data_IF_083771968963
#
_entry.id   IF_083771968963
#
_cell.length_a   1.000
_cell.length_b   1.000
_cell.length_c   1.000
_cell.angle_alpha   90.00
_cell.angle_beta   90.00
_cell.angle_gamma   90.00
#
_symmetry.space_group_name_H-M   'P 1'
#
loop_
_entity.id
_entity.type
_entity.pdbx_description
1 polymer ?
#
# COMPACT_ATOMS: atom_id res chain seq x y z
N UNK A 1 17.93 2.14 5.15
CA UNK A 1 19.40 2.33 4.58
C UNK A 1 19.89 0.90 4.76
N UNK A 2 19.53 0.42 5.14
CA UNK A 2 20.48 -1.01 5.46
C UNK A 2 19.84 -2.01 4.08
N UNK A 3 18.70 -1.76 3.63
CA UNK A 3 18.01 -2.67 2.67
C UNK A 3 17.32 -4.15 3.18
N UNK A 4 17.26 -4.11 4.42
CA UNK A 4 16.29 -5.04 5.11
C UNK A 4 15.39 -5.22 4.25
N UNK A 5 14.71 -6.84 3.89
CA UNK A 5 13.81 -6.91 3.41
C UNK A 5 13.00 -7.29 5.40
N UNK A 6 11.32 -6.30 5.35
CA UNK A 6 10.56 -6.03 6.50
C UNK A 6 8.90 -5.97 5.78
N UNK A 7 8.50 -6.58 6.74
CA UNK A 7 6.46 -5.98 6.66
C UNK A 7 6.61 -5.94 8.17
N UNK A 8 5.87 -4.93 8.28
CA UNK A 8 4.77 -4.49 9.32
C UNK A 8 3.35 -4.76 8.84
N UNK A 9 2.50 -5.37 9.72
CA UNK A 9 0.98 -5.60 9.20
C UNK A 9 0.62 -4.82 10.23
N UNK A 10 -0.14 -3.78 9.79
CA UNK A 10 -0.87 -2.60 11.04
C UNK A 10 -2.35 -2.67 10.87
N UNK A 11 -2.93 -3.34 12.09
CA UNK A 11 -4.22 -3.11 11.90
C UNK A 11 -5.18 -1.36 12.22
N UNK A 12 -4.83 -0.45 11.34
CA UNK A 12 -4.48 0.87 11.32
C UNK A 12 -5.73 1.47 12.72
N UNK A 13 -5.55 2.59 13.40
CA UNK A 13 -5.93 2.99 14.26
C UNK A 13 -5.92 4.80 14.68
N UNK A 14 -6.80 5.39 15.01
CA UNK A 14 -6.63 6.79 15.58
C UNK A 14 -5.36 6.40 16.55
N UNK A 15 -4.56 7.66 16.69
CA UNK A 15 -3.79 8.30 17.72
C UNK A 15 -4.92 8.61 18.87
N UNK A 16 -4.35 8.35 20.23
CA UNK A 16 -5.14 8.95 21.45
C UNK A 16 -4.55 10.17 21.62
N UNK A 17 -5.78 10.79 21.63
CA UNK A 17 -5.59 12.52 22.33
C UNK A 17 -6.62 12.39 23.64
N UNK A 18 -7.83 12.89 23.31
CA UNK A 18 -7.96 13.06 24.84
C UNK A 18 -9.14 11.87 25.31
N UNK A 19 -8.72 10.80 24.27
CA UNK A 19 -9.71 9.61 24.42
C UNK A 19 -8.91 8.68 23.18
N UNK A 20 -8.95 7.48 23.35
CA UNK A 20 -9.03 6.28 22.78
C UNK A 20 -9.64 5.88 21.58
N UNK A 21 -9.85 6.07 20.55
CA UNK A 21 -10.73 5.34 19.53
C UNK A 21 -10.12 3.68 18.76
N UNK A 22 -10.68 2.44 18.93
CA UNK A 22 -10.71 1.11 18.35
C UNK A 22 -11.26 1.42 16.99
N UNK A 23 -11.96 2.25 16.09
CA UNK A 23 -12.08 2.29 14.67
C UNK A 23 -11.59 2.60 14.16
N UNK A 24 -11.71 1.94 12.64
CA UNK A 24 -10.33 2.31 11.78
C UNK A 24 -10.16 3.74 11.35
N UNK A 25 -9.00 4.54 11.48
CA UNK A 25 -8.30 5.27 11.60
C UNK A 25 -6.45 5.37 10.85
N UNK A 26 -6.47 5.98 10.00
CA UNK A 26 -5.24 5.86 9.36
C UNK A 26 -4.22 7.41 10.20
N UNK A 27 -4.65 7.72 11.20
CA UNK A 27 -3.21 8.51 11.63
C UNK A 27 -2.12 8.06 12.37
N UNK A 28 -1.95 6.70 12.84
CA UNK A 28 -1.14 6.04 13.31
C UNK A 28 0.15 5.69 11.92
N UNK A 29 -0.08 5.07 11.01
CA UNK A 29 0.34 4.85 9.86
C UNK A 29 0.47 6.46 8.88
N UNK A 30 -0.18 6.73 9.03
CA UNK A 30 0.33 8.09 8.27
C UNK A 30 1.11 8.92 9.33
N UNK A 31 1.53 8.87 10.78
CA UNK A 31 2.71 9.29 11.44
C UNK A 31 3.58 8.95 11.32
N UNK A 32 3.85 7.64 10.61
CA UNK A 32 4.67 6.69 9.96
C UNK A 32 5.27 7.21 8.54
N UNK A 33 4.86 8.06 7.75
CA UNK A 33 4.86 7.91 6.27
C UNK A 33 6.22 8.50 6.24
N UNK A 34 7.26 9.19 7.07
CA UNK A 34 8.27 9.90 6.32
C UNK A 34 9.47 8.51 6.90
N UNK A 35 9.45 7.85 7.51
CA UNK A 35 10.06 6.41 8.15
C UNK A 35 10.83 5.51 6.78
N UNK A 36 10.30 6.03 5.93
CA UNK A 36 10.71 4.99 4.37
C UNK A 36 10.30 4.01 4.20
N UNK A 37 9.44 3.29 5.06
CA UNK A 37 8.48 2.48 4.83
C UNK A 37 7.90 2.72 3.31
N UNK A 38 7.36 1.56 2.25
CA UNK A 38 6.32 1.81 1.04
C UNK A 38 5.27 1.23 1.99
N UNK A 39 4.02 2.24 1.99
CA UNK A 39 2.67 1.89 2.27
C UNK A 39 1.91 1.09 1.50
N UNK A 40 1.26 0.08 1.82
CA UNK A 40 0.43 -0.71 1.37
C UNK A 40 -0.84 -0.88 2.01
N UNK A 41 -2.12 -0.30 1.18
CA UNK A 41 -3.20 -0.80 2.12
C UNK A 41 -3.91 -2.07 1.54
N UNK A 42 -5.11 -2.27 2.13
CA UNK A 42 -5.99 -3.15 1.79
C UNK A 42 -7.75 -2.88 1.99
N UNK A 43 -8.22 -3.08 1.25
CA UNK A 43 -9.59 -2.59 1.40
C UNK A 43 -10.66 -2.89 1.89
N UNK A 44 -10.26 -4.66 1.91
CA UNK A 44 -11.62 -6.06 2.04
C UNK A 44 -10.76 -6.66 3.22
N UNK A 45 -11.12 -7.39 3.79
CA UNK A 45 -10.65 -8.95 4.57
C UNK A 45 -9.77 -9.74 3.40
N UNK A 46 -10.54 -10.04 2.36
CA UNK A 46 -10.16 -10.51 1.53
C UNK A 46 -8.56 -9.84 0.26
N UNK A 47 -8.24 -8.56 0.37
CA UNK A 47 -7.61 -7.93 0.35
C UNK A 47 -6.23 -7.97 0.92
N UNK A 48 -6.88 -8.16 2.36
CA UNK A 48 -5.45 -8.18 3.23
C UNK A 48 -4.47 -9.41 3.45
N UNK A 49 -5.28 -10.21 3.11
CA UNK A 49 -4.52 -11.53 3.25
C UNK A 49 -3.68 -11.38 1.77
N UNK A 50 -4.21 -10.85 0.73
CA UNK A 50 -3.69 -10.81 -0.89
C UNK A 50 -2.41 -10.02 -0.88
N UNK A 51 -2.70 -8.84 -0.25
CA UNK A 51 -1.32 -7.83 0.05
C UNK A 51 -0.63 -7.82 0.75
N UNK A 52 -0.76 -8.57 1.78
CA UNK A 52 0.26 -9.28 2.53
C UNK A 52 1.08 -10.06 2.65
N UNK A 53 0.71 -11.01 1.44
CA UNK A 53 1.35 -11.92 0.34
C UNK A 53 2.80 -10.78 -0.38
N UNK A 54 1.66 -9.88 -1.25
CA UNK A 54 2.38 -9.15 -2.01
C UNK A 54 3.67 -8.39 -1.42
N UNK A 55 3.39 -7.59 -0.49
CA UNK A 55 4.65 -7.03 0.56
C UNK A 55 5.26 -7.52 1.10
N UNK A 56 4.98 -9.19 1.52
CA UNK A 56 6.39 -9.75 1.32
C UNK A 56 7.27 -10.17 0.50
N UNK A 57 6.51 -10.65 -0.46
CA UNK A 57 7.10 -10.82 -2.00
C UNK A 57 7.89 -9.57 -2.31
N UNK A 58 7.57 -8.47 -2.86
CA UNK A 58 7.71 -7.38 -2.61
C UNK A 58 8.92 -6.83 -1.95
N UNK A 59 8.96 -7.12 -0.72
CA UNK A 59 10.42 -6.59 0.05
C UNK A 59 11.07 -6.94 -0.32
N UNK A 60 11.93 -8.19 -0.77
CA UNK A 60 13.13 -9.23 -0.81
C UNK A 60 13.79 -8.43 -2.01
N UNK A 61 12.43 -8.26 -3.38
CA UNK A 61 13.19 -7.91 -4.43
C UNK A 61 13.54 -6.53 -4.50
N UNK A 62 12.41 -5.58 -3.90
CA UNK A 62 12.65 -3.90 -3.46
C UNK A 62 13.75 -3.63 -2.61
N UNK A 63 14.10 -4.38 -1.95
CA UNK A 63 14.92 -4.30 -0.63
C UNK A 63 14.86 -2.77 0.25
N UNK A 64 13.17 -2.71 0.27
CA UNK A 64 12.26 -1.48 0.84
C UNK A 64 11.70 -2.17 2.33
N UNK A 65 11.39 -1.77 3.09
CA UNK A 65 10.62 -1.96 3.92
C UNK A 65 9.37 -2.20 3.64
N UNK A 66 8.19 -2.66 3.73
CA UNK A 66 7.00 -2.43 3.29
C UNK A 66 5.75 -2.40 4.96
N UNK A 67 5.15 -1.35 5.06
CA UNK A 67 4.12 -0.88 6.06
C UNK A 67 2.86 -1.23 4.93
N UNK A 68 2.37 -1.97 5.41
CA UNK A 68 1.11 -3.00 5.05
C UNK A 68 -0.26 -2.71 5.60
N UNK A 69 -0.88 -2.39 5.61
CA UNK A 69 -2.46 -1.54 6.53
C UNK A 69 -3.32 -1.86 6.07
N UNK A 70 -4.70 -1.84 7.02
CA UNK A 70 -6.07 -2.30 7.18
C UNK A 70 -6.53 -1.59 8.00
N UNK A 71 -7.93 -1.24 8.12
CA UNK A 71 -8.73 -0.70 8.98
C UNK A 71 -8.74 -1.48 9.81
N UNK A 72 -8.80 -0.94 11.51
CA UNK A 72 -9.21 -1.41 12.49
C UNK A 72 -10.63 -1.69 12.65
N UNK A 73 -10.97 -2.50 13.56
CA UNK A 73 -12.30 -2.84 13.71
C UNK A 73 -12.89 -3.36 12.36
N UNK A 74 -12.98 -2.26 11.30
CA UNK A 74 -13.38 -2.63 10.12
C UNK A 74 -13.34 -3.62 9.56
N UNK A 75 -11.60 -3.75 9.33
CA UNK A 75 -11.69 -5.03 8.60
C UNK A 75 -10.75 -5.89 9.51
N UNK A 76 -10.63 -5.88 10.61
CA UNK A 76 -9.96 -6.85 11.67
C UNK A 76 -10.59 -7.82 12.31
N UNK A 77 -12.04 -7.60 12.43
CA UNK A 77 -12.98 -8.02 13.33
C UNK A 77 -14.28 -8.28 12.81
N UNK A 78 -14.40 -7.62 11.31
CA UNK A 78 -15.76 -8.26 10.65
C UNK A 78 -15.34 -9.61 10.10
N UNK A 79 -16.30 -10.92 10.39
CA UNK A 79 -16.47 -11.84 10.03
C UNK A 79 -16.58 -12.09 8.38
N UNK A 80 -15.61 -12.18 7.59
CA UNK A 80 -15.88 -12.55 6.22
C UNK A 80 -15.15 -14.17 6.06
N UNK A 81 -15.88 -14.64 4.75
CA UNK A 81 -15.90 -15.57 4.26
C UNK A 81 -14.57 -15.27 2.82
N UNK A 82 -13.12 -15.59 3.15
CA UNK A 82 -12.08 -15.35 2.04
C UNK A 82 -11.83 -16.83 1.77
N UNK A 83 -11.01 -16.63 0.71
CA UNK A 83 -10.60 -17.81 -0.21
C UNK A 83 -9.07 -17.47 0.05
N UNK A 84 -8.34 -18.64 0.76
CA UNK A 84 -7.18 -19.01 1.04
C UNK A 84 -6.25 -18.87 0.55
N UNK A 85 -5.36 -18.57 -0.11
CA UNK A 85 -4.19 -19.10 -0.90
C UNK A 85 -3.44 -20.34 -0.29
N UNK A 86 -3.34 -21.58 -1.00
CA UNK A 86 -2.19 -22.63 -0.65
C UNK A 86 -1.37 -22.43 -0.16
N UNK A 87 -0.84 -23.02 0.23
CA UNK A 87 1.21 -22.98 0.63
C UNK A 87 1.52 -23.72 -0.57
N UNK A 88 1.23 -24.63 -1.19
CA UNK A 88 1.63 -24.62 -2.91
C UNK A 88 2.49 -23.69 -4.28
N UNK A 89 0.66 -23.06 -4.04
CA UNK A 89 1.30 -21.86 -4.36
C UNK A 89 1.47 -20.68 -3.94
N UNK A 90 1.96 -20.31 -2.83
CA UNK A 90 2.60 -19.58 -2.25
C UNK A 90 3.61 -19.35 -2.40
N UNK A 91 4.76 -21.10 -2.27
CA UNK A 91 5.74 -21.75 -2.72
C UNK A 91 6.30 -21.67 -3.92
N UNK A 92 5.37 -21.43 -5.36
CA UNK A 92 5.36 -21.01 -6.47
C UNK A 92 5.94 -19.51 -6.85
N UNK A 93 5.53 -18.41 -5.94
CA UNK A 93 5.68 -16.82 -5.95
C UNK A 93 6.99 -16.41 -5.67
N UNK A 94 7.30 -17.56 -4.58
CA UNK A 94 8.87 -17.16 -3.70
C UNK A 94 10.08 -17.61 -4.96
N UNK A 95 10.90 -15.92 -5.36
CA UNK A 95 12.03 -16.44 -5.58
C UNK A 95 13.20 -16.22 -4.61
N UNK A 96 13.96 -17.58 -4.76
CA UNK A 96 14.79 -17.99 -3.43
C UNK A 96 15.75 -17.01 -3.90
N UNK A 97 16.18 -16.58 -5.00
CA UNK A 97 17.49 -16.05 -5.80
C UNK A 97 17.69 -14.60 -4.71
N UNK A 98 15.88 -14.15 -4.95
CA UNK A 98 16.38 -12.29 -3.40
C UNK A 98 16.49 -12.80 -2.23
N UNK A 99 16.06 -13.85 -1.66
CA UNK A 99 16.48 -14.37 -0.50
C UNK A 99 17.79 -14.82 -0.13
N UNK A 100 18.34 -15.27 -1.15
CA UNK A 100 19.79 -15.82 -1.46
C UNK A 100 20.43 -13.86 -1.37
N UNK A 101 20.04 -13.46 -2.17
CA UNK A 101 20.75 -12.05 -2.09
C UNK A 101 20.79 -11.33 -0.94
N UNK A 102 19.50 -11.46 -0.01
CA UNK A 102 19.64 -10.56 0.94
C UNK A 102 20.68 -11.69 1.98
N UNK A 103 20.56 -13.03 1.91
CA UNK A 103 21.38 -13.37 3.22
C UNK A 103 23.35 -13.41 2.83
N UNK A 104 23.32 -12.86 1.55
CA UNK A 104 24.66 -12.74 1.48
C UNK A 104 25.10 -10.92 2.07
N UNK A 105 24.05 -10.01 2.25
CA UNK A 105 24.42 -8.70 2.47
C UNK A 105 23.97 -8.53 4.20
N UNK A 106 24.02 -9.91 4.54
CA UNK A 106 23.63 -10.08 6.26
C UNK A 106 24.85 -9.88 6.71
N UNK A 107 24.84 -9.41 8.51
CA UNK A 107 26.55 -9.31 8.98
C UNK A 107 26.72 -10.57 9.28
N UNK A 108 27.98 -11.14 9.24
CA UNK A 108 28.03 -12.33 9.58
C UNK A 108 29.77 -12.06 9.76
N UNK A 109 30.57 -13.53 10.76
CA UNK A 109 31.39 -13.23 11.22
C UNK A 109 32.30 -13.58 9.54
N UNK A 110 31.97 -14.20 8.55
CA UNK A 110 32.78 -14.31 7.13
C UNK A 110 32.98 -13.36 6.24
N UNK A 111 31.64 -12.24 6.72
CA UNK A 111 32.06 -11.25 5.79
C UNK A 111 31.54 -9.93 6.56
N UNK A 112 32.96 -9.43 7.38
CA UNK A 112 32.54 -7.95 8.28
C UNK A 112 31.80 -7.04 7.25
N UNK A 113 31.29 -6.24 8.08
CA UNK A 113 31.26 -5.13 7.34
C UNK A 113 31.19 -3.74 8.37
N UNK A 114 32.13 -2.51 8.37
CA UNK A 114 32.27 -1.65 9.11
C UNK A 114 30.92 -0.49 8.95
N UNK A 115 30.07 -0.09 9.71
CA UNK A 115 29.36 1.12 9.36
C UNK A 115 30.28 2.09 9.88
N UNK A 116 29.82 3.54 9.51
CA UNK A 116 29.88 4.58 10.37
C UNK A 116 28.66 4.53 11.28
N UNK A 117 28.90 5.62 12.23
CA UNK A 117 28.00 5.74 12.99
C UNK A 117 27.61 7.36 12.60
N UNK A 118 28.34 8.00 12.24
CA UNK A 118 27.98 9.61 11.95
C UNK A 118 28.50 9.75 10.70
N UNK A 119 28.07 10.93 9.78
CA UNK A 119 28.27 11.30 8.11
C UNK A 119 27.98 12.82 8.52
N UNK A 120 29.30 13.32 7.89
CA UNK A 120 28.91 14.96 7.61
C UNK A 120 27.76 15.15 6.75
N UNK A 121 27.27 16.40 7.18
CA UNK A 121 25.91 16.81 6.00
C UNK A 121 26.14 16.23 4.41
N UNK A 122 27.37 16.75 4.28
CA UNK A 122 27.62 16.40 2.30
C UNK A 122 27.63 14.83 2.01
N UNK A 123 28.05 14.06 2.70
CA UNK A 123 28.66 12.81 2.61
C UNK A 123 26.73 11.98 3.07
N UNK A 124 26.35 12.33 4.34
CA UNK A 124 25.08 11.84 4.06
C UNK A 124 23.90 12.19 3.25
N UNK A 125 24.06 13.14 2.28
CA UNK A 125 22.85 13.87 1.47
C UNK A 125 23.04 12.75 0.39
N UNK A 126 24.36 12.34 0.13
CA UNK A 126 24.58 11.48 -1.14
C UNK A 126 24.09 10.49 -1.03
N UNK A 127 24.99 9.58 0.39
CA UNK A 127 23.61 8.48 0.87
C UNK A 127 22.73 8.17 0.84
N UNK A 128 21.69 9.35 1.28
CA UNK A 128 20.31 9.28 1.15
C UNK A 128 19.84 9.47 -0.11
N UNK A 129 20.61 9.96 -1.27
CA UNK A 129 20.29 9.82 -2.54
C UNK A 129 20.35 8.99 -3.60
N UNK A 130 21.57 8.08 -2.99
CA UNK A 130 21.63 6.93 -4.02
C UNK A 130 20.02 5.64 -3.32
N UNK A 131 19.43 6.24 -2.61
CA UNK A 131 18.45 5.16 -2.17
C UNK A 131 16.85 5.44 -2.94
N UNK A 132 17.14 6.46 -3.47
CA UNK A 132 15.85 6.60 -4.63
C UNK A 132 15.79 5.73 -5.45
N UNK A 133 16.47 5.01 -6.20
CA UNK A 133 16.64 3.66 -7.45
C UNK A 133 15.89 2.51 -6.67
N UNK A 134 15.63 2.49 -5.63
CA UNK A 134 15.17 1.70 -4.39
C UNK A 134 13.85 1.63 -4.67
N UNK A 135 13.01 3.40 -4.56
CA UNK A 135 11.38 3.21 -4.24
C UNK A 135 10.93 3.47 -5.48
N UNK A 136 11.80 3.90 -6.65
CA UNK A 136 11.62 4.19 -7.64
C UNK A 136 10.99 2.59 -8.80
N UNK A 137 11.85 2.12 -8.35
CA UNK A 137 11.63 0.45 -9.17
C UNK A 137 10.30 -0.20 -7.64
N UNK A 138 9.97 0.18 -7.03
CA UNK A 138 8.36 -0.41 -6.22
C UNK A 138 7.31 -0.87 -6.71
N UNK A 139 6.75 0.89 -7.19
CA UNK A 139 5.57 0.49 -7.99
C UNK A 139 5.17 -0.48 -9.14
N UNK A 140 6.29 -0.77 -10.14
CA UNK A 140 6.90 -1.95 -10.77
C UNK A 140 7.17 -3.19 -10.16
N UNK A 141 7.21 -3.15 -9.20
CA UNK A 141 7.59 -4.67 -8.45
C UNK A 141 6.35 -4.86 -7.44
N UNK A 142 5.40 -4.06 -7.03
CA UNK A 142 4.51 -4.31 -6.48
C UNK A 142 3.26 -4.60 -7.45
N UNK A 143 2.96 -4.37 -8.76
CA UNK A 143 2.32 -4.76 -10.23
C UNK A 143 2.91 -5.78 -10.15
N UNK A 144 3.98 -6.40 -10.20
CA UNK A 144 4.28 -7.62 -10.77
C UNK A 144 4.08 -8.31 -10.31
N UNK A 145 4.29 -8.92 -8.58
CA UNK A 145 3.61 -9.37 -7.48
C UNK A 145 2.19 -9.27 -7.03
N UNK A 146 1.44 -8.44 -7.84
CA UNK A 146 0.24 -8.65 -7.74
C UNK A 146 -0.56 -9.39 -8.83
N UNK A 147 -0.25 -9.25 -10.53
CA UNK A 147 0.01 -10.19 -11.73
C UNK A 147 0.38 -11.32 -10.96
N UNK A 148 1.07 -11.49 -10.11
CA UNK A 148 1.57 -13.24 -9.86
C UNK A 148 0.68 -13.88 -9.31
N UNK A 149 0.40 -12.69 -7.80
CA UNK A 149 -0.67 -13.63 -7.12
C UNK A 149 -2.08 -13.90 -7.63
N UNK A 150 -2.27 -12.45 -8.57
CA UNK A 150 -3.16 -13.04 -9.49
C UNK A 150 -3.60 -14.16 -10.38
N UNK A 151 -2.47 -14.64 -10.53
CA UNK A 151 -1.84 -15.72 -11.58
C UNK A 151 -2.37 -17.05 -10.97
N UNK A 152 -2.01 -17.33 -9.62
CA UNK A 152 -2.79 -18.27 -8.66
C UNK A 152 -4.22 -18.14 -7.72
N UNK A 153 -4.82 -17.05 -8.02
CA UNK A 153 -5.99 -17.10 -7.40
C UNK A 153 -6.94 -16.34 -8.52
N UNK A 154 -6.76 -15.67 -9.45
CA UNK A 154 -7.72 -15.15 -10.37
C UNK A 154 -7.78 -13.72 -9.78
N UNK A 155 -7.72 -13.29 -8.49
CA UNK A 155 -8.17 -11.66 -8.60
C UNK A 155 -6.79 -11.11 -8.63
N UNK A 156 -7.22 -9.82 -9.67
CA UNK A 156 -6.36 -9.30 -10.18
C UNK A 156 -6.23 -7.39 -9.58
N UNK A 157 -5.32 -6.96 -8.96
CA UNK A 157 -5.17 -5.64 -8.45
C UNK A 157 -4.14 -5.17 -9.03
N UNK A 158 -4.51 -3.40 -8.78
CA UNK A 158 -3.29 -2.29 -9.44
C UNK A 158 -3.15 -1.36 -8.37
N UNK A 159 -1.83 -1.04 -7.85
CA UNK A 159 -1.70 0.36 -7.15
C UNK A 159 -2.87 1.31 -6.98
N UNK A 160 -3.31 1.33 -8.42
CA UNK A 160 -5.19 2.36 -8.71
C UNK A 160 -5.89 1.35 -8.99
N UNK A 161 -6.49 1.18 -8.99
CA UNK A 161 -8.07 0.61 -9.35
C UNK A 161 -9.09 1.72 -9.14
N UNK A 162 -9.67 1.69 -10.82
CA UNK A 162 -11.06 2.33 -10.97
C UNK A 162 -12.52 1.61 -11.40
N UNK A 163 -13.06 2.12 -10.96
CA UNK A 163 -14.57 1.72 -10.53
C UNK A 163 -15.65 2.71 -10.87
N UNK A 164 -16.70 1.80 -11.61
CA UNK A 164 -17.81 3.00 -11.95
C UNK A 164 -17.63 3.15 -13.44
N UNK A 165 -18.94 4.37 -13.48
CA UNK A 165 -18.96 4.83 -14.94
C UNK A 165 -17.40 5.15 -16.05
N UNK A 166 -17.49 4.91 -16.94
CA UNK A 166 -16.43 4.89 -17.73
C UNK A 166 -16.27 6.09 -18.02
N UNK A 167 -17.31 7.08 -17.85
CA UNK A 167 -17.07 8.39 -18.55
C UNK A 167 -17.68 9.46 -17.08
N UNK A 168 -17.42 9.27 -16.38
CA UNK A 168 -17.50 9.62 -15.05
C UNK A 168 -16.61 11.06 -15.32
N UNK A 169 -17.55 12.05 -14.72
CA UNK A 169 -17.10 13.43 -14.24
C UNK A 169 -16.83 13.83 -13.29
N UNK A 170 -17.24 12.88 -12.01
CA UNK A 170 -17.03 13.35 -10.76
C UNK A 170 -16.54 11.61 -10.37
N UNK A 171 -14.93 12.07 -9.48
CA UNK A 171 -14.57 10.61 -9.06
C UNK A 171 -13.92 10.88 -7.69
N UNK A 172 -14.47 9.80 -6.52
CA UNK A 172 -13.91 9.93 -5.38
C UNK A 172 -12.94 9.22 -5.57
N UNK A 173 -11.66 9.77 -4.55
CA UNK A 173 -10.39 8.67 -4.29
C UNK A 173 -10.46 8.73 -3.12
N UNK A 174 -10.57 6.37 -2.45
CA UNK A 174 -10.35 6.88 -1.47
C UNK A 174 -9.28 5.51 -1.17
N UNK A 175 -9.25 5.33 0.20
CA UNK A 175 -8.21 4.22 0.69
C UNK A 175 -8.93 3.22 2.09
N UNK A 176 -8.58 1.97 2.31
CA UNK A 176 -9.09 1.16 2.76
C UNK A 176 -10.14 0.73 3.15
N UNK A 177 -11.38 0.04 4.11
CA UNK A 177 -12.79 -0.13 4.27
C UNK A 177 -13.94 0.45 3.59
N UNK A 178 -13.47 2.21 3.53
CA UNK A 178 -14.73 2.56 2.90
C UNK A 178 -14.47 2.57 1.15
N UNK A 179 -14.05 2.23 0.45
CA UNK A 179 -13.74 1.72 -0.54
C UNK A 179 -14.95 0.83 -0.87
N UNK A 180 -15.26 -0.35 0.00
CA UNK A 180 -16.06 -0.94 -0.37
C UNK A 180 -17.54 -0.04 -0.09
N UNK A 181 -18.34 0.44 0.53
CA UNK A 181 -19.29 0.97 0.49
C UNK A 181 -19.39 2.11 -0.06
N UNK A 182 -18.53 3.08 -0.70
CA UNK A 182 -18.34 3.75 -2.02
C UNK A 182 -18.59 2.85 -3.17
N UNK A 183 -18.11 1.89 -3.58
CA UNK A 183 -18.06 1.48 -4.53
C UNK A 183 -19.60 0.81 -4.69
N UNK A 184 -20.09 0.09 -4.55
CA UNK A 184 -21.60 -0.19 -3.95
C UNK A 184 -22.55 1.07 -4.02
N UNK A 185 -22.29 2.44 -3.22
CA UNK A 185 -23.11 3.18 -3.68
C UNK A 185 -23.29 3.66 -4.77
N UNK A 186 -21.95 3.55 -5.47
CA UNK A 186 -21.68 4.03 -6.92
C UNK A 186 -22.47 3.57 -7.94
N UNK A 187 -22.53 2.12 -7.75
CA UNK A 187 -23.03 1.38 -8.35
C UNK A 187 -24.51 1.80 -8.16
N UNK A 188 -24.93 1.66 -7.08
CA UNK A 188 -26.53 1.82 -6.73
C UNK A 188 -26.66 3.33 -7.59
N UNK A 189 -25.74 4.44 -7.28
CA UNK A 189 -26.52 5.77 -8.38
C UNK A 189 -26.35 5.84 -9.59
N UNK A 190 -25.10 5.16 -10.48
CA UNK A 190 -25.19 5.16 -11.25
C UNK A 190 -26.36 4.20 -12.18
N UNK A 191 -26.55 3.24 -11.29
CA UNK A 191 -28.04 2.15 -12.05
C UNK A 191 -29.16 2.46 -12.02
N UNK A 192 -29.45 2.89 -10.61
CA UNK A 192 -30.91 3.12 -10.29
C UNK A 192 -31.08 4.82 -10.46
N UNK A 193 -30.27 5.97 -10.81
CA UNK A 193 -29.97 7.65 -10.62
C UNK A 193 -29.67 7.91 -12.16
N UNK A 194 -28.78 7.20 -12.90
CA UNK A 194 -28.10 7.54 -14.11
C UNK A 194 -27.24 8.51 -13.63
N UNK A 195 -26.56 8.64 -12.70
CA UNK A 195 -25.38 9.04 -12.61
C UNK A 195 -23.96 8.57 -13.02
N UNK A 196 -23.06 9.67 -12.79
CA UNK A 196 -21.89 9.30 -13.45
C UNK A 196 -20.44 9.30 -12.44
N UNK A 197 -20.87 8.71 -11.58
CA UNK A 197 -19.81 8.82 -10.68
C UNK A 197 -18.87 7.15 -10.45
N UNK A 198 -17.69 7.85 -10.41
CA UNK A 198 -16.33 6.68 -9.97
C UNK A 198 -15.83 6.63 -8.99
N UNK A 199 -15.03 5.68 -8.39
CA UNK A 199 -13.86 5.93 -7.64
C UNK A 199 -12.75 5.14 -7.83
N UNK A 200 -11.91 5.87 -7.22
CA UNK A 200 -9.87 5.20 -7.27
C UNK A 200 -9.98 4.99 -6.02
N UNK A 201 -9.69 3.72 -6.23
CA UNK A 201 -9.00 2.76 -4.90
C UNK A 201 -7.42 2.85 -4.96
N UNK A 202 -7.25 3.48 -3.90
CA UNK A 202 -5.81 3.62 -3.84
C UNK A 202 -5.40 2.22 -2.86
N UNK A 203 -4.02 1.43 -3.47
CA UNK A 203 -3.38 0.18 -2.55
C UNK A 203 -1.72 0.73 -2.23
N UNK A 204 -1.34 1.25 -3.27
CA UNK A 204 0.16 1.83 -3.09
C UNK A 204 0.13 2.96 -2.64
N UNK A 205 0.23 3.74 -1.52
CA UNK A 205 0.10 5.45 -1.41
C UNK A 205 1.53 5.76 -1.14
N UNK A 206 2.48 5.00 -0.99
CA UNK A 206 4.01 5.07 -1.18
C UNK A 206 5.03 3.97 -1.56
N UNK A 207 5.72 4.33 -2.56
CA UNK A 207 5.95 5.39 -2.92
C UNK A 207 4.48 5.98 -4.12
N UNK A 208 4.34 6.94 -4.01
CA UNK A 208 3.15 7.47 -4.86
C UNK A 208 3.64 7.69 -6.26
N UNK A 209 2.89 6.41 -7.07
CA UNK A 209 3.05 6.88 -8.82
C UNK A 209 1.87 7.45 -9.59
N UNK A 210 2.38 9.01 -9.24
CA UNK A 210 1.36 9.45 -10.28
C UNK A 210 1.34 8.93 -11.92
N UNK A 211 2.01 8.78 -12.33
CA UNK A 211 1.40 8.17 -13.36
C UNK A 211 0.40 7.22 -13.60
N UNK A 212 1.11 5.97 -12.61
CA UNK A 212 -0.36 5.17 -12.60
C UNK A 212 -1.87 5.89 -11.86
N UNK A 213 -1.62 6.66 -11.17
CA UNK A 213 -2.45 7.43 -11.05
C UNK A 213 -3.60 8.08 -11.82
N UNK A 214 -3.07 8.85 -12.98
CA UNK A 214 -3.43 9.69 -13.85
C UNK A 214 -3.85 8.54 -14.76
N UNK A 215 -3.65 7.43 -15.35
CA UNK A 215 -4.11 6.08 -16.07
C UNK A 215 -5.08 5.84 -15.36
N UNK A 216 -5.21 6.02 -14.34
CA UNK A 216 -6.75 5.26 -13.43
C UNK A 216 -7.89 6.08 -13.70
N UNK A 217 -7.49 7.20 -13.80
CA UNK A 217 -8.71 8.62 -13.85
C UNK A 217 -9.17 8.59 -15.25
N UNK A 218 -10.63 8.42 -15.80
CA UNK A 218 -10.98 8.44 -16.74
C UNK A 218 -10.94 10.19 -17.17
N UNK A 219 -10.85 9.95 -18.75
CA UNK A 219 -10.32 11.38 -19.39
C UNK A 219 -11.49 12.44 -18.89
N UNK A 220 -12.58 11.98 -18.74
CA UNK A 220 -13.58 12.80 -18.72
C UNK A 220 -13.89 13.45 -16.59
N UNK A 221 -13.23 13.34 -16.33
CA UNK A 221 -12.77 13.55 -14.78
C UNK A 221 -12.75 15.13 -14.93
N UNK A 222 -13.71 15.97 -14.47
CA UNK A 222 -13.88 17.24 -13.71
C UNK A 222 -13.54 17.79 -12.43
N UNK A 223 -14.16 16.65 -11.36
CA UNK A 223 -14.12 16.75 -10.06
C UNK A 223 -13.76 15.76 -9.47
N UNK A 224 -12.63 16.27 -8.59
CA UNK A 224 -12.15 14.76 -7.76
C UNK A 224 -12.30 15.33 -6.08
N UNK A 225 -13.05 14.25 -5.52
CA UNK A 225 -13.08 14.11 -3.86
C UNK A 225 -12.34 13.44 -3.30
N UNK A 226 -11.37 13.87 -2.80
CA UNK A 226 -10.28 13.22 -1.78
C UNK A 226 -10.91 12.58 -1.03
N UNK A 227 -11.05 11.45 -0.27
CA UNK A 227 -11.76 11.26 0.98
C UNK A 227 -10.76 10.59 1.98
N UNK A 228 -10.26 11.40 2.98
CA UNK A 228 -9.00 10.86 4.36
C UNK A 228 -9.57 10.86 5.34
N UNK A 229 -8.89 9.42 5.93
CA UNK A 229 -9.70 8.79 6.72
C UNK A 229 -8.49 8.85 8.08
N UNK A 230 -8.04 10.43 8.63
CA UNK A 230 -6.65 10.83 8.95
C UNK A 230 -7.21 11.97 9.49
N UNK A 231 -7.00 12.63 10.94
CA UNK A 231 -6.89 13.66 11.41
C UNK A 231 -5.19 14.23 11.86
N UNK A 232 -4.67 14.65 11.14
CA UNK A 232 -3.29 14.96 11.12
C UNK A 232 -3.73 16.80 12.25
N UNK A 233 -2.97 16.39 13.28
CA UNK A 233 -2.72 17.53 14.35
C UNK A 233 -2.07 18.63 14.17
N UNK A 234 -2.40 20.13 14.10
CA UNK A 234 -1.48 21.22 13.44
C UNK A 234 -1.84 21.31 12.31
N UNK A 235 -2.08 20.36 11.65
CA UNK A 235 -2.45 20.59 9.83
C UNK A 235 -3.63 21.18 9.64
N UNK A 236 -3.69 22.13 8.41
CA UNK A 236 -4.65 22.66 7.91
C UNK A 236 -5.85 21.71 6.89
N UNK A 237 -4.72 20.61 6.17
CA UNK A 237 -5.11 19.72 5.36
C UNK A 237 -5.44 18.33 5.83
N UNK A 238 -5.43 17.57 5.22
CA UNK A 238 -4.86 16.18 5.94
C UNK A 238 -3.87 15.55 4.92
N UNK A 239 -3.50 14.33 4.85
CA UNK A 239 -2.19 13.94 4.11
C UNK A 239 -2.86 13.19 2.96
#
# INVERSE_FOLDING_TARGET
GEMLPHVIHVSARALAAQSLAIFGDHTDVMACRNTGYAMLAANSVQEEMDMALVAHLSTYKAKVPFLQFFDGFRTSHEIHKIEEISYEDIAKLVEPKYIEEFKKRALRPEAPVCKVGAQNGDVYFQGRETSNKYYDAVPDIVQEYMDKVASVTGRQYHPFDYVGAPDATDVIVAMGSGCEAIEETIEYLNAERGTKYGLVKVRLYRPFDVKRFNEALPKSVKRIAVLDRTKEPGSIGEP
#
